data_IF_612428235806
#
_entry.id   IF_612428235806
#
_cell.length_a   1.000
_cell.length_b   1.000
_cell.length_c   1.000
_cell.angle_alpha   90.00
_cell.angle_beta   90.00
_cell.angle_gamma   90.00
#
_symmetry.space_group_name_H-M   'P 1'
#
loop_
_entity.id
_entity.type
_entity.pdbx_description
1 polymer ?
#
# COMPACT_ATOMS: atom_id res chain seq x y z
N UNK A 1 -13.13 8.76 16.55
CA UNK A 1 -12.73 7.12 16.95
C UNK A 1 -13.80 6.76 17.45
N UNK A 2 -14.82 6.76 18.00
CA UNK A 2 -15.88 6.14 18.04
C UNK A 2 -16.80 5.67 17.42
N UNK A 3 -17.10 6.57 16.52
CA UNK A 3 -17.69 6.28 15.25
C UNK A 3 -17.64 5.00 14.14
N UNK A 4 -16.05 5.52 14.54
CA UNK A 4 -15.15 4.48 12.98
C UNK A 4 -15.33 3.34 14.12
N UNK A 5 -14.60 3.02 15.34
CA UNK A 5 -14.99 1.59 16.11
C UNK A 5 -16.17 1.11 15.85
N UNK A 6 -17.28 1.87 15.96
CA UNK A 6 -18.82 1.16 16.06
C UNK A 6 -19.46 1.00 14.35
N UNK A 7 -18.53 1.46 13.66
CA UNK A 7 -18.85 1.58 12.19
C UNK A 7 -18.42 0.20 11.94
N UNK A 8 -17.08 0.11 12.18
CA UNK A 8 -16.33 -1.61 12.26
C UNK A 8 -16.96 -2.81 12.57
N UNK A 9 -17.51 -2.40 14.09
CA UNK A 9 -18.31 -3.02 14.78
C UNK A 9 -19.20 -3.85 14.43
N UNK A 10 -20.34 -2.74 13.48
CA UNK A 10 -21.48 -3.28 12.95
C UNK A 10 -21.09 -4.14 11.65
N UNK A 11 -19.78 -3.83 10.64
CA UNK A 11 -19.34 -4.72 9.76
C UNK A 11 -19.42 -6.33 9.97
N UNK A 12 -18.94 -6.51 11.15
CA UNK A 12 -18.28 -7.46 11.67
C UNK A 12 -19.60 -8.38 12.59
N UNK A 13 -20.68 -7.57 13.17
CA UNK A 13 -21.63 -7.73 13.93
C UNK A 13 -21.88 -9.32 13.40
N UNK A 14 -22.31 -9.98 14.51
CA UNK A 14 -23.00 -11.63 14.62
C UNK A 14 -24.24 -11.99 15.03
N UNK A 15 -25.32 -12.26 14.85
CA UNK A 15 -26.36 -12.74 15.52
C UNK A 15 -26.02 -14.57 16.54
N UNK A 16 -26.15 -13.92 17.69
CA UNK A 16 -25.75 -15.62 18.69
C UNK A 16 -27.34 -15.46 18.59
N UNK A 17 -27.31 -16.78 17.73
CA UNK A 17 -29.10 -17.60 18.16
C UNK A 17 -29.46 -18.31 19.25
N UNK A 18 -28.42 -18.59 20.06
CA UNK A 18 -28.59 -18.99 21.66
C UNK A 18 -29.03 -18.50 22.88
N UNK A 19 -28.77 -17.22 22.29
CA UNK A 19 -28.89 -15.99 23.65
C UNK A 19 -29.84 -15.03 22.80
N UNK A 20 -30.07 -15.03 21.80
CA UNK A 20 -31.18 -13.84 21.06
C UNK A 20 -30.87 -12.44 20.98
N UNK A 21 -29.43 -12.16 21.11
CA UNK A 21 -28.66 -11.35 20.95
C UNK A 21 -27.79 -11.17 19.27
N UNK A 22 -27.59 -9.64 19.39
CA UNK A 22 -26.73 -9.56 18.39
C UNK A 22 -24.94 -8.77 18.91
N UNK A 23 -23.72 -9.60 18.82
CA UNK A 23 -23.11 -9.22 19.15
C UNK A 23 -21.95 -8.17 18.38
N UNK A 24 -21.72 -6.86 19.13
CA UNK A 24 -20.57 -6.16 18.20
C UNK A 24 -19.10 -5.74 19.32
N UNK A 25 -18.35 -6.53 18.47
CA UNK A 25 -16.90 -6.64 18.65
C UNK A 25 -16.33 -5.20 18.19
N UNK A 26 -16.34 -4.24 19.08
CA UNK A 26 -15.39 -3.19 18.65
C UNK A 26 -13.89 -3.60 18.76
N UNK A 27 -13.04 -3.22 17.47
CA UNK A 27 -11.45 -3.18 17.30
C UNK A 27 -11.00 -2.46 18.12
N UNK A 28 -9.35 -3.18 18.56
CA UNK A 28 -8.54 -2.37 18.76
C UNK A 28 -8.10 -0.80 17.45
N UNK A 29 -8.11 0.02 18.42
CA UNK A 29 -7.71 0.90 17.67
C UNK A 29 -6.49 1.90 18.01
N UNK A 30 -6.26 2.67 17.03
CA UNK A 30 -4.97 3.77 16.91
C UNK A 30 -4.90 4.67 16.48
N UNK A 31 -5.26 6.00 17.31
CA UNK A 31 -5.36 7.12 16.40
C UNK A 31 -3.88 7.69 16.09
N UNK A 32 -3.59 8.23 14.79
CA UNK A 32 -2.74 8.64 14.01
C UNK A 32 -2.44 10.10 14.29
N UNK A 33 -1.88 10.87 14.62
CA UNK A 33 -1.91 12.27 14.86
C UNK A 33 -0.63 12.89 13.82
N UNK A 34 -0.88 13.27 12.44
CA UNK A 34 0.61 13.41 11.53
C UNK A 34 1.27 14.71 11.93
N UNK A 35 0.75 15.79 12.38
CA UNK A 35 1.03 16.98 12.69
C UNK A 35 1.49 17.55 14.01
N UNK A 36 2.24 18.08 14.49
CA UNK A 36 2.97 18.57 15.20
C UNK A 36 1.99 19.26 15.93
N UNK A 37 1.58 18.76 17.19
CA UNK A 37 1.18 19.52 18.31
C UNK A 37 1.00 19.21 19.74
N UNK A 38 1.81 19.69 20.72
CA UNK A 38 2.21 19.44 22.16
C UNK A 38 0.58 19.12 22.98
N UNK A 39 -0.28 19.85 22.57
CA UNK A 39 -1.28 19.76 23.08
C UNK A 39 -2.30 18.31 23.17
N UNK A 40 -2.07 17.49 21.83
CA UNK A 40 -2.12 15.94 21.94
C UNK A 40 -1.45 15.23 22.83
N UNK A 41 -2.85 14.17 23.46
CA UNK A 41 -2.53 13.12 24.70
C UNK A 41 -2.05 12.02 24.26
N UNK A 42 -1.36 11.09 25.03
CA UNK A 42 -0.80 9.93 24.07
C UNK A 42 -2.30 8.70 24.02
N UNK A 43 -3.41 9.21 25.09
CA UNK A 43 -4.94 8.37 24.72
C UNK A 43 -5.70 9.65 24.44
N UNK A 44 -6.64 9.49 23.73
CA UNK A 44 -8.16 10.29 23.50
C UNK A 44 -9.28 9.24 24.67
N UNK A 45 -9.90 9.89 25.31
CA UNK A 45 -11.18 9.46 26.40
C UNK A 45 -12.50 10.31 25.61
N UNK A 46 -12.95 9.32 26.16
CA UNK A 46 -14.26 9.49 25.79
C UNK A 46 -15.31 8.74 26.92
N UNK A 47 -16.37 9.81 27.12
CA UNK A 47 -17.14 9.38 28.01
C UNK A 47 -18.50 8.87 28.12
N UNK A 48 -19.34 7.95 27.50
CA UNK A 48 -20.17 7.58 27.00
C UNK A 48 -21.40 7.27 28.04
N UNK A 49 -22.71 8.12 27.63
CA UNK A 49 -23.94 7.72 28.93
C UNK A 49 -24.58 7.16 27.95
N UNK A 50 -25.19 6.05 28.13
CA UNK A 50 -26.35 5.73 27.89
C UNK A 50 -27.60 5.80 28.35
N UNK A 51 -28.56 5.82 27.35
CA UNK A 51 -30.25 6.81 28.16
C UNK A 51 -30.87 5.60 29.33
N UNK A 52 -30.55 4.89 29.74
CA UNK A 52 -30.72 3.52 30.68
C UNK A 52 -29.55 4.04 32.03
N UNK A 53 -28.96 4.90 32.20
CA UNK A 53 -27.78 5.53 33.09
C UNK A 53 -26.84 4.22 32.89
N UNK A 54 -26.27 3.34 31.85
CA UNK A 54 -25.01 3.17 32.22
C UNK A 54 -24.06 3.68 31.21
N UNK A 55 -22.65 4.16 32.27
CA UNK A 55 -21.54 4.76 31.58
C UNK A 55 -20.11 3.50 31.03
N UNK A 56 -19.79 4.08 30.23
CA UNK A 56 -18.87 3.19 29.76
C UNK A 56 -17.71 4.39 29.40
N UNK A 57 -16.68 4.15 29.85
CA UNK A 57 -15.33 4.94 29.91
C UNK A 57 -14.57 4.48 28.53
N UNK A 58 -14.38 5.01 27.41
CA UNK A 58 -14.01 4.73 26.04
C UNK A 58 -12.61 5.49 26.07
N UNK A 59 -11.64 4.57 25.74
CA UNK A 59 -10.53 5.16 25.52
C UNK A 59 -9.48 4.74 24.58
N UNK A 60 -8.59 5.48 23.33
CA UNK A 60 -8.21 5.39 22.61
C UNK A 60 -6.91 5.31 22.36
N UNK A 61 -5.42 4.83 22.29
CA UNK A 61 -4.47 5.42 22.16
C UNK A 61 -4.44 6.16 21.08
N UNK A 62 -3.29 7.03 20.96
CA UNK A 62 -2.56 7.59 20.09
C UNK A 62 -1.22 7.92 19.60
N UNK A 63 -1.21 7.76 18.44
CA UNK A 63 0.08 7.89 18.23
C UNK A 63 0.44 8.96 17.86
N UNK A 64 1.67 9.63 18.08
CA UNK A 64 2.06 11.46 17.82
C UNK A 64 3.05 11.06 17.06
N UNK A 65 2.79 10.90 15.15
CA UNK A 65 3.81 10.56 14.30
C UNK A 65 4.86 11.50 14.04
N UNK A 66 4.76 12.73 14.06
CA UNK A 66 5.94 14.12 14.61
C UNK A 66 7.13 13.03 15.08
N UNK A 67 7.26 12.35 16.33
CA UNK A 67 8.31 11.63 16.85
C UNK A 67 8.99 10.61 16.23
N UNK A 68 8.27 10.28 15.22
CA UNK A 68 8.64 9.01 14.54
C UNK A 68 9.96 9.54 13.33
N UNK A 69 11.03 9.31 13.33
CA UNK A 69 12.37 9.18 12.55
C UNK A 69 11.56 8.26 11.55
N UNK A 70 12.69 8.28 10.14
CA UNK A 70 12.19 7.53 9.13
C UNK A 70 12.91 5.73 9.47
N UNK A 71 14.30 6.04 9.87
CA UNK A 71 14.87 5.00 11.22
C UNK A 71 13.76 4.42 11.87
N UNK A 72 12.82 4.89 12.76
CA UNK A 72 12.16 4.27 13.89
C UNK A 72 11.08 3.81 13.02
N UNK A 73 10.74 4.27 11.60
CA UNK A 73 9.19 3.99 11.31
C UNK A 73 9.87 2.31 10.29
N UNK A 74 10.74 1.78 9.67
CA UNK A 74 11.74 0.98 9.49
C UNK A 74 12.16 -0.01 10.17
N UNK A 75 12.66 0.29 11.53
CA UNK A 75 12.51 -0.58 12.71
C UNK A 75 11.39 -1.29 13.27
N UNK A 76 9.98 -0.61 13.18
CA UNK A 76 9.01 -1.11 13.60
C UNK A 76 8.54 -1.67 12.61
N UNK A 77 8.66 -1.83 11.54
CA UNK A 77 7.88 -1.86 10.23
C UNK A 77 6.52 -1.52 9.51
N UNK A 78 6.71 0.03 9.81
CA UNK A 78 5.74 0.64 10.13
C UNK A 78 5.29 1.45 8.50
N UNK A 79 5.56 0.34 7.28
CA UNK A 79 6.59 0.87 5.78
C UNK A 79 5.30 1.66 5.15
N UNK A 80 4.03 1.19 5.55
CA UNK A 80 2.77 2.38 4.68
C UNK A 80 2.66 3.84 5.25
N UNK A 81 3.78 4.11 6.42
CA UNK A 81 3.57 5.91 6.93
C UNK A 81 4.86 6.22 6.32
N UNK A 82 5.53 5.96 5.61
CA UNK A 82 7.24 6.45 5.29
C UNK A 82 7.03 7.61 3.88
N UNK A 83 5.97 7.39 3.47
CA UNK A 83 5.30 8.58 2.67
C UNK A 83 4.86 10.20 3.76
N UNK A 84 4.25 9.89 4.44
CA UNK A 84 4.16 10.74 5.46
C UNK A 84 4.84 11.61 6.09
N UNK A 85 6.46 11.19 5.95
CA UNK A 85 7.40 11.99 6.43
C UNK A 85 7.68 13.42 5.59
N UNK A 86 7.24 13.45 4.19
CA UNK A 86 6.97 14.68 3.27
C UNK A 86 6.17 16.01 4.18
N UNK A 87 5.13 15.05 4.90
CA UNK A 87 4.43 15.98 5.62
C UNK A 87 5.30 17.06 6.80
N UNK A 88 6.15 16.20 7.55
CA UNK A 88 6.92 17.34 8.62
C UNK A 88 7.41 18.48 7.59
N UNK A 89 7.60 18.56 7.13
CA UNK A 89 7.97 19.72 6.35
C UNK A 89 6.75 20.98 6.23
N UNK A 90 5.44 20.48 5.74
CA UNK A 90 4.27 21.50 6.07
C UNK A 90 4.30 22.32 6.98
N UNK A 91 4.60 21.94 8.18
CA UNK A 91 4.26 23.13 9.62
C UNK A 91 5.37 24.17 9.30
N UNK A 92 6.80 23.92 8.61
CA UNK A 92 7.59 24.86 8.51
C UNK A 92 6.89 25.89 7.49
N UNK A 93 6.84 25.39 6.26
CA UNK A 93 5.92 25.56 5.11
C UNK A 93 4.88 26.60 5.39
N UNK A 94 3.65 26.46 6.35
CA UNK A 94 2.89 27.34 6.56
C UNK A 94 3.61 28.10 7.56
N UNK A 95 4.54 27.94 8.33
CA UNK A 95 4.80 29.28 8.84
C UNK A 95 5.71 30.18 8.23
N UNK A 96 6.31 29.69 7.15
CA UNK A 96 7.11 30.78 6.52
C UNK A 96 6.03 31.25 5.85
N UNK A 97 4.86 30.99 4.90
CA UNK A 97 3.94 31.41 4.31
C UNK A 97 3.28 32.34 4.86
N UNK A 98 2.98 32.49 6.25
CA UNK A 98 2.57 33.70 6.83
C UNK A 98 2.82 34.48 7.56
N UNK A 99 4.66 34.71 7.06
CA UNK A 99 5.09 35.73 7.37
C UNK A 99 5.25 36.69 6.71
N UNK A 100 5.26 37.94 7.13
CA UNK A 100 4.94 39.41 6.08
C UNK A 100 6.20 39.53 5.27
N UNK A 101 7.25 38.96 5.62
CA UNK A 101 8.39 39.23 4.82
C UNK A 101 9.13 38.02 4.44
N UNK A 102 8.41 37.14 4.27
CA UNK A 102 8.82 35.81 3.57
C UNK A 102 9.56 36.12 1.76
N UNK A 103 10.76 35.27 1.62
CA UNK A 103 10.72 35.54 0.48
C UNK A 103 10.33 33.70 -0.25
N UNK A 104 9.91 34.10 -1.91
CA UNK A 104 9.76 32.30 -2.47
C UNK A 104 10.81 31.19 -2.20
N UNK A 105 11.90 32.13 -2.61
CA UNK A 105 13.40 31.13 -1.99
C UNK A 105 12.99 30.42 -0.85
N UNK A 106 12.51 30.89 0.28
CA UNK A 106 12.72 30.01 1.62
C UNK A 106 12.00 28.80 1.13
N UNK A 107 10.52 28.77 0.41
CA UNK A 107 9.82 27.93 0.07
C UNK A 107 10.45 26.92 -0.79
N UNK A 108 10.63 27.60 -1.97
CA UNK A 108 11.63 26.39 -2.78
C UNK A 108 12.39 25.40 -2.21
N UNK A 109 13.36 26.09 -1.02
CA UNK A 109 14.49 25.51 -0.40
C UNK A 109 13.55 24.29 0.38
N UNK A 110 12.77 24.58 0.71
CA UNK A 110 11.83 23.51 1.58
C UNK A 110 11.20 22.14 0.67
N UNK A 111 10.78 22.82 -0.32
CA UNK A 111 9.97 21.80 -1.64
C UNK A 111 11.22 21.03 -2.29
N UNK A 112 12.60 21.45 -2.35
CA UNK A 112 13.87 21.11 -2.78
C UNK A 112 13.99 19.96 -1.65
N UNK A 113 13.91 20.02 -0.60
CA UNK A 113 13.86 18.98 0.79
C UNK A 113 12.79 18.48 0.65
N UNK A 114 11.67 18.12 0.37
CA UNK A 114 10.43 18.14 0.14
C UNK A 114 10.86 16.84 -1.17
N UNK A 115 11.31 17.02 -2.08
CA UNK A 115 11.67 16.31 -3.20
C UNK A 115 12.69 14.95 -2.74
N UNK A 116 14.00 15.71 -1.72
CA UNK A 116 15.22 14.56 -1.57
C UNK A 116 14.12 13.18 -0.65
N UNK A 117 13.68 14.12 -0.04
CA UNK A 117 12.74 13.05 1.08
C UNK A 117 11.81 11.96 0.48
N UNK A 118 11.50 12.56 -0.28
CA UNK A 118 10.39 11.67 -1.31
C UNK A 118 11.25 10.98 -1.93
N UNK A 119 12.36 11.09 -2.92
CA UNK A 119 13.78 10.29 -3.29
C UNK A 119 14.17 9.35 -2.14
N UNK A 120 14.73 9.62 -1.46
CA UNK A 120 15.30 8.73 0.00
C UNK A 120 13.99 7.68 0.18
N UNK A 121 12.76 8.74 0.09
CA UNK A 121 11.92 7.44 0.40
C UNK A 121 11.55 6.32 -0.03
N UNK A 122 11.06 6.66 -1.92
CA UNK A 122 10.93 6.01 -2.56
C UNK A 122 12.13 4.82 -3.10
N UNK A 123 13.18 5.18 -3.01
CA UNK A 123 14.63 4.52 -2.35
C UNK A 123 14.60 3.23 -1.53
N UNK A 124 14.24 3.73 -0.35
CA UNK A 124 14.04 2.64 0.46
C UNK A 124 12.92 1.79 0.40
N UNK A 125 11.79 2.05 -0.66
CA UNK A 125 10.42 0.80 -0.89
C UNK A 125 11.10 0.12 -1.96
N UNK A 126 11.67 0.88 -2.53
CA UNK A 126 12.59 -0.32 -3.42
C UNK A 126 13.47 -1.20 -3.11
N UNK A 127 13.92 -1.14 -1.91
CA UNK A 127 14.92 -1.75 -1.25
C UNK A 127 14.11 -2.78 -0.53
N UNK A 128 12.84 -2.36 0.33
CA UNK A 128 11.97 -3.43 0.69
C UNK A 128 11.46 -4.43 -0.13
N UNK A 129 10.93 -3.86 -1.55
CA UNK A 129 10.82 -4.74 -2.12
C UNK A 129 11.52 -5.97 -2.61
N UNK A 130 12.78 -5.56 -3.06
CA UNK A 130 13.83 -6.47 -2.89
C UNK A 130 14.26 -6.96 -2.17
N UNK A 131 13.90 -6.66 -0.29
CA UNK A 131 14.13 -7.33 0.29
C UNK A 131 12.84 -8.67 0.88
N UNK A 132 11.86 -8.39 -0.22
CA UNK A 132 10.47 -9.03 0.06
C UNK A 132 10.00 -8.95 1.02
N UNK A 133 10.10 -7.48 1.68
CA UNK A 133 9.01 -6.94 2.95
C UNK A 133 7.72 -6.61 2.47
N UNK A 134 8.33 -6.29 1.68
CA UNK A 134 6.63 -5.49 0.39
C UNK A 134 6.33 -6.34 -0.86
N UNK A 135 5.08 -6.55 -0.83
CA UNK A 135 5.14 -6.96 -2.41
C UNK A 135 4.76 -5.76 -3.14
N UNK A 136 4.75 -5.92 -4.68
CA UNK A 136 4.78 -5.43 -5.81
C UNK A 136 3.60 -4.26 -6.00
N UNK A 137 2.58 -4.41 -5.21
CA UNK A 137 1.36 -3.74 -5.17
C UNK A 137 1.24 -2.49 -3.91
N UNK A 138 2.39 -3.20 -3.19
CA UNK A 138 2.50 -2.30 -1.63
C UNK A 138 3.63 -1.04 -1.97
N UNK A 139 4.41 -1.50 -3.25
CA UNK A 139 5.38 -0.71 -3.55
C UNK A 139 4.80 0.35 -4.53
N UNK A 140 4.16 -0.01 -5.50
CA UNK A 140 3.46 0.97 -6.18
C UNK A 140 2.34 1.50 -5.37
N UNK A 141 2.12 1.56 -4.46
CA UNK A 141 1.16 2.42 -3.60
C UNK A 141 1.95 3.57 -2.68
N UNK A 142 2.67 3.09 -2.47
CA UNK A 142 4.57 4.00 -1.81
C UNK A 142 4.77 5.05 -2.86
N UNK A 143 4.80 4.66 -3.82
CA UNK A 143 5.56 5.57 -5.23
C UNK A 143 4.58 6.41 -5.51
N UNK A 144 3.21 5.97 -5.74
CA UNK A 144 1.76 6.71 -5.77
C UNK A 144 1.87 7.39 -4.35
N UNK A 145 1.69 7.31 -3.51
CA UNK A 145 1.50 8.37 -2.29
C UNK A 145 3.05 9.15 -2.57
N UNK A 146 4.04 9.09 -2.14
CA UNK A 146 5.57 9.90 -2.69
C UNK A 146 4.86 11.18 -3.07
N UNK A 147 4.14 10.38 -4.65
CA UNK A 147 4.02 11.87 -6.01
C UNK A 147 2.97 12.47 -5.73
N UNK A 148 1.81 11.76 -4.50
CA UNK A 148 0.86 12.99 -4.93
C UNK A 148 1.53 13.56 -3.74
N UNK A 149 1.36 13.25 -2.73
CA UNK A 149 2.06 13.63 -1.55
C UNK A 149 2.86 15.09 -1.97
N UNK A 150 3.64 14.76 -2.63
CA UNK A 150 5.09 16.11 -3.26
C UNK A 150 4.32 16.93 -3.95
N UNK A 151 2.90 16.57 -5.00
CA UNK A 151 2.55 17.38 -5.67
C UNK A 151 1.52 17.96 -4.87
N UNK A 152 0.56 17.91 -3.69
CA UNK A 152 0.01 18.50 -3.44
C UNK A 152 1.00 19.29 -2.05
N UNK A 153 1.93 19.55 -2.20
CA UNK A 153 3.36 20.31 -0.90
C UNK A 153 3.69 21.67 -2.27
N UNK A 154 4.31 20.85 -2.99
CA UNK A 154 4.51 21.76 -4.46
C UNK A 154 3.16 22.74 -5.01
N UNK A 155 2.36 22.44 -5.20
CA UNK A 155 1.02 23.14 -5.91
C UNK A 155 0.98 24.28 -5.08
N UNK A 156 0.76 23.77 -3.42
CA UNK A 156 0.34 24.67 -2.25
C UNK A 156 1.41 25.74 -1.99
N UNK A 157 2.93 25.92 -2.16
CA UNK A 157 3.90 26.67 -1.77
C UNK A 157 4.65 27.25 -2.60
N UNK A 158 5.08 26.33 -4.03
CA UNK A 158 5.88 26.80 -5.10
C UNK A 158 5.28 26.74 -6.26
N UNK A 159 4.51 25.93 -6.86
CA UNK A 159 3.60 25.78 -7.91
C UNK A 159 5.03 25.01 -9.38
N UNK A 160 6.17 25.18 -8.91
CA UNK A 160 6.75 24.45 -9.96
C UNK A 160 6.76 23.26 -10.80
N UNK A 161 5.49 23.26 -11.76
CA UNK A 161 5.68 21.80 -12.49
C UNK A 161 6.68 20.99 -13.11
N UNK A 162 8.04 21.78 -12.92
CA UNK A 162 9.09 20.71 -13.75
C UNK A 162 9.39 19.68 -12.16
N UNK A 163 8.97 20.55 -10.91
CA UNK A 163 9.19 19.70 -10.17
C UNK A 163 8.87 18.53 -9.81
N UNK A 164 7.42 18.40 -10.05
CA UNK A 164 6.11 17.88 -10.18
C UNK A 164 7.08 16.54 -11.33
N UNK A 165 7.24 16.73 -12.81
CA UNK A 165 7.90 16.15 -13.31
C UNK A 165 9.00 15.31 -13.37
N UNK A 166 9.90 15.65 -12.61
CA UNK A 166 11.08 15.44 -11.68
C UNK A 166 11.21 14.41 -10.91
N UNK A 167 9.85 14.52 -10.30
CA UNK A 167 9.44 13.07 -9.05
C UNK A 167 8.89 12.04 -10.05
N UNK A 168 7.65 12.54 -10.67
CA UNK A 168 7.19 11.79 -11.32
C UNK A 168 8.23 10.60 -12.40
N UNK A 169 8.51 11.10 -12.76
CA UNK A 169 10.48 10.65 -14.06
C UNK A 169 10.64 9.22 -13.30
N UNK A 170 11.10 10.22 -11.55
CA UNK A 170 11.68 9.12 -10.90
C UNK A 170 10.90 8.16 -10.15
N UNK A 171 9.52 8.26 -10.17
CA UNK A 171 8.89 7.23 -9.19
C UNK A 171 8.63 6.25 -10.62
N UNK A 172 8.50 6.36 -11.73
CA UNK A 172 8.66 5.71 -13.23
C UNK A 172 9.52 4.58 -13.08
N UNK A 173 10.75 5.55 -13.34
CA UNK A 173 12.31 4.87 -13.34
C UNK A 173 12.27 3.84 -12.07
N UNK A 174 11.94 3.79 -11.14
CA UNK A 174 12.35 3.10 -10.30
C UNK A 174 10.88 1.32 -10.71
N UNK A 175 10.14 1.76 -10.83
CA UNK A 175 8.70 1.03 -11.06
C UNK A 175 8.86 0.28 -12.65
N UNK A 176 8.43 0.93 -13.59
CA UNK A 176 8.43 0.20 -14.54
C UNK A 176 9.27 -0.52 -14.92
N UNK A 177 10.50 -0.91 -14.71
CA UNK A 177 11.63 -1.68 -15.19
C UNK A 177 10.95 -3.17 -14.18
N UNK A 178 10.42 -3.11 -13.02
CA UNK A 178 9.82 -4.00 -12.10
C UNK A 178 8.70 -4.63 -12.69
N UNK A 179 7.56 -3.81 -13.14
CA UNK A 179 6.60 -4.34 -14.04
C UNK A 179 6.63 -5.08 -15.34
N UNK A 180 8.08 -4.44 -16.20
CA UNK A 180 8.15 -4.91 -17.19
C UNK A 180 8.99 -6.36 -17.05
N UNK A 181 9.88 -6.91 -15.85
CA UNK A 181 10.52 -7.83 -15.52
C UNK A 181 9.28 -8.72 -15.23
N UNK A 182 8.70 -8.93 -14.46
CA UNK A 182 7.14 -9.38 -13.95
C UNK A 182 6.29 -9.85 -15.20
N UNK A 183 5.59 -9.03 -16.11
CA UNK A 183 5.18 -9.52 -16.66
C UNK A 183 6.07 -10.38 -18.17
N UNK A 184 7.39 -10.09 -18.03
CA UNK A 184 7.81 -10.83 -19.47
C UNK A 184 8.61 -12.40 -18.80
N UNK A 185 8.45 -12.13 -16.96
CA UNK A 185 8.65 -13.47 -16.64
C UNK A 185 7.45 -14.69 -16.68
N UNK A 186 6.28 -13.67 -16.27
CA UNK A 186 4.70 -14.23 -16.66
C UNK A 186 4.67 -14.96 -17.87
N UNK A 187 4.75 -14.05 -19.07
CA UNK A 187 4.78 -14.10 -20.38
C UNK A 187 6.00 -15.80 -20.87
N UNK A 188 6.33 -15.40 -20.73
CA UNK A 188 7.33 -16.57 -20.35
C UNK A 188 7.25 -18.32 -20.32
N UNK A 189 6.63 -18.04 -18.76
CA UNK A 189 6.11 -19.49 -17.93
C UNK A 189 4.40 -19.47 -18.86
N UNK A 190 3.78 -18.60 -18.92
CA UNK A 190 2.33 -19.37 -19.81
C UNK A 190 2.47 -19.27 -21.20
N UNK A 191 3.93 -19.01 -22.28
CA UNK A 191 3.69 -19.63 -23.68
C UNK A 191 4.66 -20.44 -23.52
N UNK A 192 5.33 -21.06 -22.65
CA UNK A 192 6.08 -22.24 -21.99
C UNK A 192 4.89 -23.47 -21.80
N UNK A 193 4.03 -22.79 -21.05
CA UNK A 193 2.44 -24.17 -20.68
C UNK A 193 1.88 -23.70 -22.26
N UNK A 194 1.00 -22.96 -22.70
CA UNK A 194 0.88 -22.89 -23.84
C UNK A 194 1.45 -23.76 -25.04
N UNK A 195 3.07 -23.94 -25.04
CA UNK A 195 4.14 -24.66 -26.30
C UNK A 195 3.76 -26.23 -26.05
N UNK A 196 3.49 -26.79 -24.34
CA UNK A 196 3.39 -27.68 -23.98
C UNK A 196 2.05 -28.36 -24.41
N UNK A 197 1.09 -27.60 -23.61
CA UNK A 197 -0.44 -28.08 -24.09
C UNK A 197 -0.90 -28.15 -25.65
N UNK A 198 -0.48 -27.04 -26.58
CA UNK A 198 -0.29 -27.10 -27.88
C UNK A 198 0.63 -28.71 -28.60
N UNK A 199 1.97 -28.61 -28.29
CA UNK A 199 2.52 -29.93 -28.35
C UNK A 199 1.75 -31.16 -28.43
N UNK A 200 1.03 -31.55 -26.67
CA UNK A 200 0.52 -32.20 -26.31
C UNK A 200 -0.71 -32.56 -27.57
N UNK A 201 -1.56 -31.56 -27.70
CA UNK A 201 -2.97 -31.52 -28.98
C UNK A 201 -2.61 -31.77 -30.39
N UNK A 202 -1.54 -31.70 -30.73
CA UNK A 202 -1.09 -32.21 -31.65
C UNK A 202 -0.23 -33.78 -31.91
N UNK A 203 0.31 -34.04 -30.58
CA UNK A 203 0.59 -35.52 -30.29
C UNK A 203 -0.32 -36.43 -30.43
N UNK A 204 -1.86 -35.80 -29.86
CA UNK A 204 -2.92 -36.66 -29.72
C UNK A 204 -3.90 -37.08 -30.73
N UNK A 205 -3.71 -36.02 -31.40
CA UNK A 205 -4.00 -35.82 -33.25
C UNK A 205 -2.92 -36.75 -34.27
N UNK A 206 -2.32 -36.98 -33.96
CA UNK A 206 -1.19 -38.03 -34.35
C UNK A 206 -1.36 -39.69 -34.14
N UNK A 207 -2.19 -39.61 -32.77
CA UNK A 207 -2.59 -40.68 -32.21
C UNK A 207 -1.94 -41.45 -31.24
N UNK A 208 -0.50 -40.17 -30.63
CA UNK A 208 0.01 -41.18 -29.79
C UNK A 208 -0.21 -41.13 -28.16
N UNK A 209 -0.03 -42.47 -27.52
CA UNK A 209 -0.81 -42.41 -26.31
C UNK A 209 -0.57 -41.39 -25.17
N UNK A 210 -1.18 -41.04 -24.74
CA UNK A 210 -1.40 -39.97 -23.73
C UNK A 210 -0.22 -40.26 -22.56
N UNK A 211 0.26 -41.53 -22.32
CA UNK A 211 0.45 -41.50 -21.46
C UNK A 211 2.48 -41.22 -21.82
N UNK A 212 2.70 -41.24 -22.81
CA UNK A 212 4.19 -40.69 -23.53
C UNK A 212 3.83 -39.20 -23.93
N UNK A 213 3.46 -39.04 -24.00
CA UNK A 213 2.81 -37.22 -24.21
C UNK A 213 2.96 -36.76 -23.17
N UNK A 214 2.42 -37.26 -21.65
CA UNK A 214 2.59 -36.64 -20.60
C UNK A 214 4.14 -36.85 -19.83
N UNK A 215 4.66 -37.79 -20.33
CA UNK A 215 6.25 -38.05 -20.31
C UNK A 215 7.04 -36.96 -20.83
N UNK A 216 6.79 -37.03 -22.33
CA UNK A 216 7.67 -36.19 -23.28
C UNK A 216 7.20 -34.50 -22.79
N UNK A 217 6.40 -34.04 -22.55
CA UNK A 217 5.63 -32.85 -22.54
C UNK A 217 5.99 -32.20 -21.14
N UNK A 218 5.89 -33.59 -20.09
CA UNK A 218 5.99 -33.15 -18.53
C UNK A 218 4.91 -32.27 -17.92
N UNK A 219 3.47 -32.92 -18.95
CA UNK A 219 2.34 -32.66 -18.63
C UNK A 219 1.09 -33.75 -17.82
N UNK A 220 0.92 -33.04 -16.12
CA UNK A 220 0.35 -34.42 -15.64
C UNK A 220 -0.65 -35.04 -16.78
N UNK A 221 -1.13 -36.57 -16.53
CA UNK A 221 -1.88 -37.35 -17.11
C UNK A 221 -2.67 -36.73 -17.37
N UNK A 222 -3.52 -36.49 -16.11
CA UNK A 222 -5.20 -35.99 -16.05
C UNK A 222 -5.18 -34.91 -17.15
N UNK A 223 -4.37 -33.59 -17.32
CA UNK A 223 -4.15 -32.97 -17.93
C UNK A 223 -4.23 -33.53 -19.44
N UNK A 224 -3.40 -34.11 -19.75
CA UNK A 224 -3.40 -34.89 -21.42
C UNK A 224 -4.45 -35.33 -21.66
N UNK A 225 -5.27 -36.18 -20.70
CA UNK A 225 -6.47 -36.81 -20.77
C UNK A 225 -7.43 -35.96 -21.02
N UNK A 226 -7.67 -34.86 -20.29
CA UNK A 226 -8.76 -33.69 -20.48
C UNK A 226 -8.99 -33.26 -21.80
N UNK A 227 -7.28 -32.93 -22.32
CA UNK A 227 -7.32 -32.37 -23.70
C UNK A 227 -7.66 -33.42 -24.48
N UNK A 228 -7.44 -35.00 -24.51
CA UNK A 228 -8.19 -35.85 -25.47
C UNK A 228 -9.50 -35.72 -25.50
N UNK A 229 -10.32 -35.46 -24.40
CA UNK A 229 -11.82 -35.90 -24.18
C UNK A 229 -12.06 -34.26 -24.44
N UNK A 230 -11.65 -33.46 -24.80
CA UNK A 230 -12.06 -32.29 -25.28
C UNK A 230 -11.87 -32.26 -26.91
N UNK A 231 -11.05 -32.97 -27.26
CA UNK A 231 -10.74 -33.19 -28.58
C UNK A 231 -11.83 -34.09 -29.03
N UNK A 232 -12.65 -34.65 -28.38
CA UNK A 232 -13.22 -35.71 -28.89
C UNK A 232 -14.66 -35.53 -29.27
N UNK A 233 -15.07 -34.05 -28.49
CA UNK A 233 -16.16 -33.56 -28.77
C UNK A 233 -16.19 -32.42 -29.33
#
# INVERSE_FOLDING_TARGET
MFEYGISKARELAKYERDQEETVFYIPKQLVIFIEQNLSIKDELRLRLIFPDGQEVNYQVPVMKYWEYSQERILERRLYPLLPLQVFKLRYQMETIKNRRNHTEQELRELIQKAQQIVESISNEAVRLFQAEEIDGEDLHKMLLANEELFRYLNSRYVNDERLNEEVLSMTRTLYDPIVAEKAKLEGKLEGKLEGKLEAARNALIEGIEPTIIAKITGLSLETVQKLKTELAN
#
